data_IF_936166116078
#
_entry.id   IF_936166116078
#
_cell.length_a   1.000
_cell.length_b   1.000
_cell.length_c   1.000
_cell.angle_alpha   90.00
_cell.angle_beta   90.00
_cell.angle_gamma   90.00
#
_symmetry.space_group_name_H-M   'P 1'
#
loop_
_entity.id
_entity.type
_entity.pdbx_description
1 polymer ?
#
# COMPACT_ATOMS: atom_id res chain seq x y z
N UNK A 1 17.42 -10.22 -13.95
CA UNK A 1 16.76 -11.11 -14.22
C UNK A 1 15.46 -10.89 -12.79
N UNK A 2 14.26 -10.33 -12.96
CA UNK A 2 13.55 -9.76 -11.81
C UNK A 2 12.79 -11.31 -11.60
N UNK A 3 13.51 -11.69 -10.70
CA UNK A 3 12.46 -12.90 -9.79
C UNK A 3 11.02 -13.15 -9.41
N UNK A 4 10.60 -11.38 -9.13
CA UNK A 4 9.24 -10.52 -8.80
C UNK A 4 8.29 -10.98 -9.63
N UNK A 5 8.35 -11.94 -10.87
CA UNK A 5 7.36 -11.69 -11.74
C UNK A 5 5.45 -11.93 -11.33
N UNK A 6 5.10 -10.68 -11.51
CA UNK A 6 3.21 -10.57 -11.60
C UNK A 6 2.86 -11.93 -12.26
N UNK A 7 2.16 -12.99 -11.48
CA UNK A 7 1.92 -13.71 -12.34
C UNK A 7 0.06 -13.83 -12.94
N UNK A 8 -0.06 -12.58 -12.59
CA UNK A 8 -1.78 -12.06 -13.08
C UNK A 8 -1.25 -10.50 -13.71
N UNK A 9 -0.58 -10.92 -15.39
CA UNK A 9 -0.59 -9.59 -16.01
C UNK A 9 -1.32 -8.85 -16.19
N UNK A 10 -1.54 -7.53 -16.26
CA UNK A 10 -2.25 -6.47 -16.72
C UNK A 10 -2.89 -5.97 -15.63
N UNK A 11 -3.67 -4.68 -15.99
CA UNK A 11 -3.70 -3.70 -14.94
C UNK A 11 -5.14 -4.46 -13.94
N UNK A 12 -5.38 -4.16 -12.69
CA UNK A 12 -6.45 -4.89 -12.39
C UNK A 12 -7.19 -4.07 -11.12
N UNK A 13 -8.44 -4.15 -10.67
CA UNK A 13 -8.78 -3.69 -9.50
C UNK A 13 -8.17 -4.37 -7.87
N UNK A 14 -7.88 -3.82 -7.33
CA UNK A 14 -7.47 -3.84 -5.89
C UNK A 14 -8.62 -3.09 -4.85
N UNK A 15 -8.05 -3.07 -3.52
CA UNK A 15 -8.80 -2.53 -2.36
C UNK A 15 -7.93 -2.80 -1.26
N UNK A 16 -7.67 -1.59 -0.57
CA UNK A 16 -7.46 -1.40 0.78
C UNK A 16 -8.23 -1.76 1.95
N UNK A 17 -7.61 -2.45 2.98
CA UNK A 17 -8.02 -2.40 3.96
C UNK A 17 -8.60 -0.92 4.74
N UNK A 18 -7.57 -0.04 4.41
CA UNK A 18 -7.99 1.12 4.79
C UNK A 18 -9.40 1.93 3.99
N UNK A 19 -9.90 1.61 2.87
CA UNK A 19 -11.04 1.35 2.67
C UNK A 19 -12.19 1.44 3.16
N UNK A 20 -12.40 0.58 4.32
CA UNK A 20 -13.20 -0.03 4.93
C UNK A 20 -12.89 0.29 6.90
N UNK A 21 -12.31 0.76 7.24
CA UNK A 21 -11.74 1.12 8.45
C UNK A 21 -12.27 1.11 9.17
N UNK A 22 -13.84 1.90 8.48
CA UNK A 22 -14.73 2.16 10.04
C UNK A 22 -15.62 0.41 9.64
N UNK A 23 -16.11 0.10 8.69
CA UNK A 23 -16.54 -1.34 8.57
C UNK A 23 -15.60 -2.33 9.35
N UNK A 24 -14.34 -2.48 9.63
CA UNK A 24 -13.63 -2.89 10.48
C UNK A 24 -13.23 -2.33 12.09
N UNK A 25 -14.29 -1.65 12.41
CA UNK A 25 -14.29 -1.42 13.53
C UNK A 25 -13.36 0.02 14.17
N UNK A 26 -13.05 0.51 13.62
CA UNK A 26 -11.97 1.90 13.18
C UNK A 26 -10.32 1.47 14.08
N UNK A 27 -9.97 -0.04 13.91
CA UNK A 27 -9.11 0.05 14.61
C UNK A 27 -7.62 1.22 14.78
N UNK A 28 -7.07 1.21 16.28
CA UNK A 28 -6.39 2.68 15.99
C UNK A 28 -5.23 2.19 15.40
N UNK A 29 -4.14 3.42 15.03
CA UNK A 29 -3.02 3.22 14.28
C UNK A 29 -1.81 3.04 15.72
N UNK A 30 -0.91 1.69 15.26
CA UNK A 30 0.15 1.65 16.19
C UNK A 30 1.07 1.45 15.27
N UNK A 31 2.43 1.65 16.43
CA UNK A 31 3.57 1.89 15.59
C UNK A 31 4.94 0.71 16.55
N UNK A 32 6.52 1.11 15.98
CA UNK A 32 7.52 0.56 17.09
C UNK A 32 7.79 1.34 18.55
N UNK A 33 7.29 1.86 18.35
CA UNK A 33 6.93 2.81 19.81
C UNK A 33 5.96 2.33 20.98
N UNK A 34 4.90 1.57 20.64
CA UNK A 34 3.99 0.82 21.29
C UNK A 34 3.95 -0.21 21.81
N UNK A 35 3.59 -0.65 23.02
CA UNK A 35 3.88 -2.35 23.37
C UNK A 35 3.11 -3.05 22.07
N UNK A 36 2.43 -3.10 21.46
CA UNK A 36 1.39 -3.88 20.82
C UNK A 36 0.60 -3.54 20.33
N UNK A 37 -0.07 -4.46 19.36
CA UNK A 37 -1.56 -4.12 19.40
C UNK A 37 -2.64 -3.76 20.01
N UNK A 38 -2.95 -2.63 19.69
CA UNK A 38 -4.29 -1.85 20.87
C UNK A 38 -5.62 -2.77 20.74
N UNK A 39 -5.68 -3.88 21.31
CA UNK A 39 -6.79 -5.05 21.19
C UNK A 39 -8.34 -4.50 21.52
N UNK A 40 -8.63 -3.30 22.14
CA UNK A 40 -9.69 -2.72 22.34
C UNK A 40 -10.26 -2.04 21.29
N UNK A 41 -9.59 -1.22 19.94
CA UNK A 41 -10.21 -1.20 18.92
C UNK A 41 -10.67 -1.95 17.86
N UNK A 42 -10.81 -3.47 18.04
CA UNK A 42 -10.33 -4.59 17.18
C UNK A 42 -11.86 -5.44 16.94
N UNK A 43 -12.96 -5.92 16.36
CA UNK A 43 -14.24 -6.68 16.89
C UNK A 43 -15.40 -5.76 16.71
N UNK A 44 -14.94 -4.18 16.69
CA UNK A 44 -16.36 -3.67 17.21
C UNK A 44 -17.16 -3.02 15.75
N UNK A 45 -16.36 -3.27 14.52
CA UNK A 45 -17.06 -2.99 12.99
C UNK A 45 -18.11 -3.95 13.00
N UNK A 46 -18.71 -3.71 11.49
CA UNK A 46 -19.93 -4.58 11.26
C UNK A 46 -19.06 -5.63 9.70
N UNK A 47 -17.74 -5.82 9.82
CA UNK A 47 -17.11 -6.84 8.96
C UNK A 47 -15.88 -6.98 10.56
N UNK A 48 -16.06 -8.43 10.24
CA UNK A 48 -14.23 -8.56 10.54
C UNK A 48 -13.71 -8.93 9.41
N UNK A 49 -11.76 -8.66 9.82
CA UNK A 49 -11.00 -9.03 8.52
C UNK A 49 -10.76 -10.26 8.03
N UNK A 50 -11.30 -11.03 8.85
CA UNK A 50 -11.95 -12.69 7.82
C UNK A 50 -12.85 -12.99 7.01
N UNK A 51 -13.82 -12.02 7.05
CA UNK A 51 -15.00 -11.86 6.35
C UNK A 51 -14.70 -11.29 5.12
N UNK A 52 -13.89 -10.10 5.25
CA UNK A 52 -13.29 -8.68 4.41
C UNK A 52 -13.02 -9.76 2.74
N UNK A 53 -12.50 -11.04 2.39
CA UNK A 53 -11.98 -11.35 1.53
C UNK A 53 -12.88 -12.06 0.57
N UNK A 54 -14.31 -12.26 1.30
CA UNK A 54 -15.52 -12.74 0.61
C UNK A 54 -16.39 -11.70 0.30
N UNK A 55 -16.43 -10.61 1.20
CA UNK A 55 -17.16 -9.75 1.01
C UNK A 55 -16.57 -8.85 -0.75
N UNK A 56 -15.42 -8.54 -0.16
CA UNK A 56 -14.72 -7.93 -1.54
C UNK A 56 -14.97 -8.32 -2.99
N UNK A 57 -14.82 -9.85 -3.33
CA UNK A 57 -14.57 -10.35 -3.84
C UNK A 57 -16.28 -11.03 -4.90
N UNK A 58 -17.43 -10.40 -3.87
CA UNK A 58 -18.97 -9.94 -3.96
C UNK A 58 -18.95 -8.88 -4.68
N UNK A 59 -18.01 -7.79 -4.72
CA UNK A 59 -18.04 -6.22 -5.36
C UNK A 59 -17.02 -6.44 -6.52
N UNK A 60 -16.55 -7.67 -6.97
CA UNK A 60 -15.89 -8.28 -7.89
C UNK A 60 -14.29 -7.68 -8.39
N UNK A 61 -14.39 -7.50 -6.90
CA UNK A 61 -12.69 -7.48 -6.76
C UNK A 61 -11.84 -8.67 -6.05
N UNK A 62 -10.34 -9.10 -6.90
CA UNK A 62 -10.36 -9.78 -6.67
C UNK A 62 -8.62 -9.50 -6.16
N UNK A 63 -7.88 -8.72 -5.80
CA UNK A 63 -6.85 -8.33 -5.30
C UNK A 63 -7.21 -7.16 -3.59
N UNK A 64 -6.64 -7.71 -2.66
CA UNK A 64 -6.37 -7.25 -1.85
C UNK A 64 -5.13 -6.45 -1.21
N UNK A 65 -5.29 -5.59 -0.65
CA UNK A 65 -4.11 -4.80 0.61
C UNK A 65 -4.29 -4.60 1.47
N UNK A 66 -3.64 -5.20 3.04
CA UNK A 66 -3.79 -5.22 4.24
C UNK A 66 -2.50 -4.02 4.79
N UNK A 67 -3.54 -3.25 5.66
CA UNK A 67 -2.51 -2.45 6.63
C UNK A 67 -2.34 -2.89 7.66
N UNK A 68 -1.39 -2.89 8.43
CA UNK A 68 -1.02 -3.15 9.69
C UNK A 68 -1.40 -3.55 10.63
N UNK A 69 -2.14 -1.98 11.47
CA UNK A 69 -3.06 -2.08 12.21
C UNK A 69 -4.30 -2.33 12.04
N UNK A 70 -4.94 -3.44 10.84
CA UNK A 70 -5.79 -4.03 10.33
C UNK A 70 -5.79 -5.25 11.33
N UNK A 71 -4.54 -6.04 11.17
CA UNK A 71 -4.42 -7.59 11.93
C UNK A 71 -4.47 -7.26 13.39
N UNK A 72 -5.42 -8.33 13.78
CA UNK A 72 -6.12 -7.86 15.25
C UNK A 72 -4.93 -8.67 16.26
N UNK A 73 -4.25 -9.58 15.16
CA UNK A 73 -3.18 -10.87 15.74
C UNK A 73 -2.03 -10.75 14.86
N UNK A 74 -1.03 -11.30 15.47
CA UNK A 74 0.33 -11.82 14.83
C UNK A 74 0.68 -13.32 15.06
N UNK A 75 -0.41 -14.19 16.05
CA UNK A 75 -0.16 -15.35 16.28
C UNK A 75 -0.53 -16.02 15.18
N UNK A 76 0.33 -17.37 14.91
CA UNK A 76 0.05 -18.26 13.44
C UNK A 76 -0.92 -19.05 13.38
N UNK A 77 -1.83 -19.33 14.09
CA UNK A 77 -3.07 -19.52 13.98
C UNK A 77 -4.22 -18.60 13.35
N UNK A 78 -3.72 -17.58 13.92
CA UNK A 78 -4.65 -16.01 13.30
C UNK A 78 -4.20 -16.09 11.48
N UNK A 79 -2.76 -16.06 11.35
CA UNK A 79 -2.88 -15.42 10.39
C UNK A 79 -2.48 -16.92 9.21
N UNK A 80 -2.69 -17.69 9.60
CA UNK A 80 -3.20 -19.42 8.85
C UNK A 80 -4.58 -19.15 8.38
N UNK A 81 -5.49 -18.77 9.56
CA UNK A 81 -6.99 -19.01 9.14
C UNK A 81 -7.09 -17.79 8.33
N UNK A 82 -6.56 -16.31 8.34
CA UNK A 82 -6.76 -15.38 7.46
C UNK A 82 -6.45 -15.45 5.76
N UNK A 83 -5.33 -16.20 5.87
CA UNK A 83 -4.34 -16.47 4.78
C UNK A 83 -5.55 -17.79 4.08
N UNK A 84 -6.46 -18.81 5.03
CA UNK A 84 -7.48 -19.55 4.10
C UNK A 84 -8.50 -18.75 4.05
N UNK A 85 -8.80 -17.67 4.60
CA UNK A 85 -9.81 -16.61 4.17
C UNK A 85 -9.68 -15.82 2.87
N UNK A 86 -8.55 -15.79 2.71
CA UNK A 86 -8.21 -15.01 1.20
C UNK A 86 -8.05 -16.31 0.28
N UNK A 87 -7.56 -17.25 0.07
CA UNK A 87 -7.18 -18.16 -0.55
C UNK A 87 -8.66 -18.64 -0.96
N UNK A 88 -10.07 -19.11 0.11
CA UNK A 88 -10.81 -19.86 -0.50
C UNK A 88 -12.41 -18.63 -0.98
N UNK A 89 -11.95 -17.45 -0.60
CA UNK A 89 -12.35 -16.62 -1.66
C UNK A 89 -11.95 -15.92 -2.95
N UNK A 90 -10.82 -16.57 -3.18
CA UNK A 90 -10.34 -16.53 -4.84
C UNK A 90 -9.58 -15.04 -4.95
N UNK A 91 -9.16 -14.25 -3.62
CA UNK A 91 -8.72 -13.34 -3.43
C UNK A 91 -6.57 -13.35 -3.45
N UNK A 92 -6.61 -12.35 -3.98
CA UNK A 92 -4.78 -12.07 -3.99
C UNK A 92 -4.87 -11.08 -3.35
N UNK A 93 -3.55 -11.49 -2.04
CA UNK A 93 -2.90 -10.48 -1.21
C UNK A 93 -1.65 -10.07 -1.72
N UNK A 94 -1.94 -8.88 -2.13
CA UNK A 94 -0.89 -8.11 -3.41
C UNK A 94 0.36 -7.53 -2.31
N UNK A 95 -0.16 -7.00 -1.17
CA UNK A 95 0.99 -6.68 0.22
C UNK A 95 0.40 -6.46 1.31
N UNK A 96 1.24 -6.14 2.23
CA UNK A 96 0.88 -5.54 3.49
C UNK A 96 1.50 -4.38 3.43
N UNK A 97 0.98 -3.54 4.14
CA UNK A 97 0.87 -1.71 4.52
C UNK A 97 2.07 -1.94 5.61
N UNK A 98 3.20 -1.54 5.45
CA UNK A 98 3.44 -0.97 7.00
C UNK A 98 3.68 0.49 7.29
N UNK A 99 2.62 0.84 7.44
CA UNK A 99 2.00 2.00 7.80
C UNK A 99 2.74 3.10 8.85
N UNK A 100 3.47 2.72 9.70
CA UNK A 100 4.39 3.15 10.53
C UNK A 100 6.03 3.06 10.51
N UNK A 101 6.81 3.62 11.66
CA UNK A 101 8.05 4.06 11.16
C UNK A 101 8.86 5.00 10.76
N UNK A 102 9.63 5.03 11.17
CA UNK A 102 11.00 5.75 10.26
C UNK A 102 12.58 5.47 10.26
N UNK A 103 12.68 4.83 9.09
CA UNK A 103 13.97 4.67 9.00
C UNK A 103 15.20 5.40 8.68
N UNK A 104 14.49 6.68 8.84
CA UNK A 104 15.58 7.39 9.02
C UNK A 104 15.76 8.50 9.74
N UNK A 105 14.82 8.24 11.04
CA UNK A 105 14.81 8.90 12.76
C UNK A 105 16.47 8.70 12.77
N UNK A 106 16.82 9.54 13.55
CA UNK A 106 18.42 10.14 13.90
C UNK A 106 18.61 8.92 15.30
N UNK A 107 17.61 9.14 16.14
CA UNK A 107 17.83 8.21 16.97
C UNK A 107 17.19 6.46 17.40
N UNK A 108 15.82 6.89 16.49
CA UNK A 108 14.54 5.50 16.31
C UNK A 108 14.67 4.38 15.26
N UNK A 109 15.93 5.28 14.10
CA UNK A 109 15.57 4.52 12.77
C UNK A 109 15.93 2.97 12.60
N UNK A 110 17.14 2.26 14.04
CA UNK A 110 17.36 0.85 13.94
C UNK A 110 15.89 0.33 15.03
N UNK A 111 15.52 0.91 15.64
CA UNK A 111 14.23 0.07 16.48
C UNK A 111 12.97 -0.04 15.25
N UNK A 112 12.99 1.06 14.29
CA UNK A 112 11.83 1.11 13.67
C UNK A 112 11.92 0.40 11.93
N UNK A 113 13.35 -0.29 11.96
CA UNK A 113 13.51 -0.97 11.10
C UNK A 113 13.34 -2.43 11.59
N UNK A 114 13.82 -2.54 12.59
CA UNK A 114 13.25 -4.11 13.41
C UNK A 114 11.90 -4.21 13.63
N UNK A 115 11.18 -3.32 13.71
CA UNK A 115 10.04 -3.81 13.95
C UNK A 115 9.16 -3.42 12.42
N UNK A 116 9.63 -3.13 11.21
CA UNK A 116 9.41 -3.28 10.03
C UNK A 116 9.74 -4.55 9.49
N UNK A 117 11.27 -5.04 9.67
CA UNK A 117 11.45 -6.53 9.56
C UNK A 117 10.44 -7.92 9.96
N UNK A 118 9.80 -7.70 10.95
CA UNK A 118 8.51 -8.05 11.69
C UNK A 118 7.60 -8.38 10.22
N UNK A 119 7.18 -7.54 9.89
CA UNK A 119 5.98 -7.33 8.83
C UNK A 119 6.18 -8.12 7.61
N UNK A 120 7.54 -8.21 7.43
CA UNK A 120 8.62 -9.26 6.15
C UNK A 120 7.96 -10.82 6.24
N UNK A 121 7.89 -11.20 7.54
CA UNK A 121 7.43 -12.23 8.12
C UNK A 121 5.94 -12.71 8.00
N UNK A 122 5.37 -11.73 8.45
CA UNK A 122 3.97 -11.14 8.43
C UNK A 122 3.42 -11.59 6.81
N UNK A 123 3.83 -10.93 6.00
CA UNK A 123 3.49 -10.88 5.01
C UNK A 123 4.10 -12.11 4.13
N UNK A 124 4.98 -13.16 4.34
CA UNK A 124 5.57 -13.93 4.10
C UNK A 124 4.66 -15.48 4.33
N UNK A 125 4.22 -15.03 5.55
CA UNK A 125 3.07 -16.00 6.21
C UNK A 125 1.85 -16.13 5.80
N UNK A 126 0.89 -14.40 5.45
CA UNK A 126 -0.08 -14.39 4.54
C UNK A 126 0.15 -15.06 3.05
N UNK A 127 0.88 -14.75 2.44
CA UNK A 127 0.93 -15.35 1.61
C UNK A 127 1.54 -14.49 0.06
N UNK A 128 1.67 -13.07 0.79
CA UNK A 128 1.85 -11.88 0.24
C UNK A 128 3.14 -11.98 -0.33
N UNK A 129 3.04 -11.32 -1.49
CA UNK A 129 4.68 -11.37 -2.00
C UNK A 129 5.18 -10.01 -1.76
N UNK A 130 4.77 -8.91 -1.22
CA UNK A 130 5.07 -7.50 -1.11
C UNK A 130 4.62 -7.00 0.27
N UNK A 131 5.85 -5.95 0.90
CA UNK A 131 5.57 -5.03 2.04
C UNK A 131 5.96 -3.88 1.70
N UNK A 132 4.54 -3.21 1.07
CA UNK A 132 5.40 -1.37 1.40
C UNK A 132 5.87 -0.86 2.56
N UNK A 133 6.56 -0.35 2.65
CA UNK A 133 7.54 0.54 3.78
C UNK A 133 7.35 2.05 3.20
N UNK A 134 7.41 3.07 4.56
CA UNK A 134 7.95 4.29 4.61
C UNK A 134 9.33 4.41 4.56
N UNK A 135 9.44 5.04 2.97
CA UNK A 135 10.99 5.23 2.95
C UNK A 135 12.12 6.40 3.79
N UNK A 136 11.43 6.89 4.90
CA UNK A 136 11.67 7.70 5.63
C UNK A 136 10.92 9.00 6.15
N UNK A 137 10.77 9.72 6.81
CA UNK A 137 9.84 10.95 7.43
C UNK A 137 10.72 12.02 7.69
N UNK A 138 12.23 12.00 7.43
CA UNK A 138 12.76 12.84 7.33
C UNK A 138 13.13 13.90 5.64
N UNK A 139 13.78 15.39 6.04
CA UNK A 139 13.94 15.95 4.74
C UNK A 139 14.70 15.29 4.21
N UNK A 140 14.64 15.48 2.58
CA UNK A 140 14.99 14.70 1.59
C UNK A 140 16.64 15.31 1.24
N UNK A 141 17.41 15.10 2.44
CA UNK A 141 19.21 14.91 2.27
C UNK A 141 19.79 14.05 1.48
N UNK A 142 20.28 14.44 1.08
CA UNK A 142 21.36 12.79 0.48
C UNK A 142 21.76 12.25 1.95
N UNK A 143 22.18 12.62 2.56
CA UNK A 143 22.71 11.70 3.68
C UNK A 143 21.37 10.81 4.31
N UNK A 144 20.05 11.61 4.70
CA UNK A 144 18.73 10.74 4.56
C UNK A 144 18.30 10.25 3.87
N UNK A 145 18.43 10.18 2.32
CA UNK A 145 18.37 9.97 1.64
C UNK A 145 18.93 7.87 1.58
N UNK A 146 20.78 8.38 1.77
CA UNK A 146 21.71 7.48 2.04
C UNK A 146 20.82 6.04 2.82
N UNK A 147 20.76 7.10 3.98
CA UNK A 147 20.32 6.32 5.10
C UNK A 147 18.94 5.47 4.82
N UNK A 148 17.88 6.04 4.16
CA UNK A 148 17.07 4.93 3.65
C UNK A 148 17.24 4.26 2.90
N UNK A 149 18.06 4.10 1.47
CA UNK A 149 18.75 3.26 0.52
C UNK A 149 19.73 2.22 1.64
N UNK A 150 20.28 2.06 2.56
CA UNK A 150 21.00 1.67 3.28
C UNK A 150 20.43 0.51 4.30
N UNK A 151 19.08 1.13 4.90
CA UNK A 151 18.43 0.07 5.95
C UNK A 151 17.39 -0.29 4.95
N UNK A 152 17.23 -0.16 3.43
CA UNK A 152 16.10 -0.63 2.58
C UNK A 152 17.03 -1.91 2.06
N UNK A 153 17.87 -1.90 1.91
CA UNK A 153 19.33 -3.19 1.10
C UNK A 153 19.27 -4.14 2.42
N UNK A 154 19.67 -3.93 3.51
CA UNK A 154 19.52 -4.45 4.64
C UNK A 154 18.16 -5.26 4.85
N UNK A 155 17.36 -4.62 4.68
CA UNK A 155 15.80 -5.52 4.89
C UNK A 155 15.20 -6.25 3.88
N UNK A 156 15.97 -5.84 2.35
CA UNK A 156 16.02 -6.86 1.71
C UNK A 156 16.96 -8.20 1.60
N UNK A 157 17.70 -7.77 2.58
CA UNK A 157 19.25 -9.67 2.36
C UNK A 157 17.74 -10.48 3.56
N UNK A 158 16.60 -9.76 4.87
CA UNK A 158 15.79 -10.94 5.07
C UNK A 158 15.01 -11.26 3.67
N UNK A 159 14.23 -10.41 3.42
CA UNK A 159 13.08 -10.72 2.49
C UNK A 159 13.17 -11.04 1.08
N UNK A 160 14.19 -11.51 0.40
CA UNK A 160 13.99 -12.15 -0.64
C UNK A 160 14.58 -13.32 -0.74
N UNK A 161 14.97 -14.12 0.47
CA UNK A 161 15.23 -15.66 0.75
C UNK A 161 13.79 -16.03 1.05
N UNK A 162 12.66 -15.00 1.75
CA UNK A 162 11.40 -15.55 1.85
C UNK A 162 10.31 -15.59 0.81
N UNK A 163 11.20 -14.44 -0.52
CA UNK A 163 10.22 -14.33 -1.66
C UNK A 163 9.41 -13.24 -1.65
N UNK A 164 9.69 -12.20 -0.47
CA UNK A 164 8.98 -10.81 -0.30
C UNK A 164 9.98 -9.79 -1.14
N UNK A 165 8.63 -8.97 -1.81
CA UNK A 165 9.55 -7.76 -2.15
C UNK A 165 9.03 -6.61 -1.36
N UNK A 166 10.39 -5.64 -1.28
CA UNK A 166 9.95 -3.94 -0.66
C UNK A 166 9.45 -3.22 -1.44
N UNK A 167 8.53 -2.24 -1.37
CA UNK A 167 7.88 -1.43 -1.95
C UNK A 167 7.85 -0.09 -0.87
N UNK A 168 7.95 1.05 -1.70
CA UNK A 168 7.89 1.76 -1.29
C UNK A 168 6.67 3.16 -2.17
N UNK A 169 6.61 4.27 -1.04
CA UNK A 169 5.66 5.20 -1.57
C UNK A 169 6.04 6.49 -2.28
N UNK A 170 5.56 7.42 -2.94
CA UNK A 170 5.97 8.51 -3.03
C UNK A 170 5.22 9.28 -1.80
N UNK A 171 5.55 9.48 -0.53
CA UNK A 171 5.08 10.00 0.89
C UNK A 171 6.02 10.52 1.61
N UNK A 172 5.65 11.08 2.57
CA UNK A 172 6.30 11.85 3.52
C UNK A 172 7.12 12.98 2.98
N UNK A 173 8.00 13.53 3.80
CA UNK A 173 8.96 14.70 3.52
C UNK A 173 10.25 13.87 2.25
N UNK A 174 10.66 13.22 2.72
CA UNK A 174 11.61 12.09 2.38
C UNK A 174 11.41 11.85 0.79
N UNK A 175 10.45 11.64 0.39
CA UNK A 175 10.06 11.09 -1.33
C UNK A 175 8.96 12.19 -1.77
N UNK A 176 8.92 13.20 -1.41
CA UNK A 176 8.00 14.57 -1.60
C UNK A 176 8.26 15.16 -3.38
N UNK A 177 9.20 14.60 -3.65
CA UNK A 177 9.47 15.02 -5.32
C UNK A 177 10.07 13.73 -6.17
N UNK A 178 9.49 14.21 -7.52
CA UNK A 178 10.28 12.75 -8.29
C UNK A 178 11.49 12.04 -8.44
N UNK A 179 12.43 13.35 -8.19
CA UNK A 179 13.51 13.32 -8.55
C UNK A 179 14.37 12.30 -7.08
N UNK A 180 13.90 12.40 -5.73
CA UNK A 180 14.19 11.72 -4.40
C UNK A 180 13.57 10.38 -4.62
N UNK A 181 12.37 10.13 -5.53
CA UNK A 181 12.08 8.83 -5.57
C UNK A 181 12.95 8.23 -6.60
N UNK A 182 13.33 8.94 -8.09
CA UNK A 182 13.99 8.06 -8.73
C UNK A 182 15.27 8.06 -8.42
N UNK A 183 16.43 8.96 -7.65
CA UNK A 183 17.27 8.57 -6.73
C UNK A 183 16.89 7.16 -5.78
N UNK A 184 16.23 7.26 -4.92
CA UNK A 184 15.91 6.12 -4.12
C UNK A 184 16.45 4.77 -5.15
N UNK A 185 14.98 4.92 -5.86
CA UNK A 185 14.78 3.76 -6.83
C UNK A 185 15.93 2.97 -7.54
N UNK A 186 17.07 4.01 -8.12
CA UNK A 186 17.83 3.99 -8.75
C UNK A 186 19.05 3.34 -7.97
N UNK A 187 19.43 3.91 -6.69
CA UNK A 187 20.02 3.53 -6.03
C UNK A 187 20.29 1.89 -4.91
N UNK A 188 19.11 1.52 -5.55
CA UNK A 188 18.78 0.46 -4.82
C UNK A 188 18.62 -0.66 -5.71
N UNK A 189 18.80 -0.46 -6.91
CA UNK A 189 19.41 -1.14 -7.99
C UNK A 189 18.23 -2.40 -8.25
N UNK A 190 17.14 -1.63 -8.57
CA UNK A 190 15.80 -2.38 -8.49
C UNK A 190 15.14 -3.11 -7.46
N UNK A 191 16.19 -3.47 -6.27
CA UNK A 191 15.74 -4.02 -5.10
C UNK A 191 14.67 -3.28 -4.54
N UNK A 192 13.48 -2.71 -4.78
CA UNK A 192 12.80 -1.21 -4.34
C UNK A 192 11.64 -1.57 -5.36
N UNK A 193 10.64 -1.55 -4.99
CA UNK A 193 9.15 -1.12 -5.77
C UNK A 193 8.95 0.08 -6.09
N UNK A 194 7.66 0.84 -6.56
CA UNK A 194 7.45 1.62 -6.10
C UNK A 194 5.97 1.30 -6.44
N UNK A 195 4.70 1.90 -4.99
CA UNK A 195 3.61 2.12 -5.13
C UNK A 195 3.48 3.40 -5.08
N UNK A 196 2.42 3.78 -5.95
CA UNK A 196 2.66 5.45 -7.13
C UNK A 196 1.12 5.79 -6.50
N UNK A 197 1.23 6.40 -4.93
CA UNK A 197 -0.55 7.39 -4.46
C UNK A 197 -0.64 8.52 -5.27
N UNK A 198 -1.59 8.40 -5.86
CA UNK A 198 -2.37 9.79 -6.11
C UNK A 198 -2.66 11.11 -5.32
N UNK A 199 -3.11 10.68 -3.95
CA UNK A 199 -3.46 11.64 -3.30
C UNK A 199 -2.27 11.93 -2.26
N UNK A 200 -0.96 11.77 -2.44
CA UNK A 200 0.33 12.50 -1.32
C UNK A 200 0.63 13.60 -1.69
N UNK A 201 1.03 13.48 -3.19
CA UNK A 201 1.45 14.97 -3.91
C UNK A 201 0.03 15.69 -3.89
N UNK A 202 0.48 16.75 -4.14
CA UNK A 202 -0.62 18.12 -3.86
C UNK A 202 -0.30 18.93 -5.12
N UNK A 203 -1.12 19.75 -5.65
CA UNK A 203 -1.07 20.50 -6.40
C UNK A 203 -0.71 20.31 -7.75
N UNK A 204 -0.85 21.15 -8.46
CA UNK A 204 -0.77 21.00 -10.51
C UNK A 204 0.94 20.47 -10.62
N UNK A 205 1.70 20.43 -10.05
CA UNK A 205 2.85 20.35 -10.30
C UNK A 205 2.92 18.64 -10.15
N UNK A 206 1.84 17.80 -9.42
CA UNK A 206 1.82 16.21 -9.15
C UNK A 206 2.12 15.47 -10.26
N UNK A 207 1.20 16.19 -11.26
CA UNK A 207 1.17 15.57 -12.97
C UNK A 207 2.20 15.49 -13.59
N UNK A 208 3.09 16.00 -13.56
CA UNK A 208 4.24 16.18 -14.03
C UNK A 208 5.35 15.11 -13.41
N UNK A 209 5.07 14.90 -12.10
CA UNK A 209 5.66 14.24 -11.08
C UNK A 209 5.32 12.86 -11.50
N UNK A 210 4.00 12.70 -11.65
CA UNK A 210 3.64 11.36 -11.74
C UNK A 210 4.25 11.06 -13.16
N UNK A 211 4.01 11.68 -14.32
CA UNK A 211 5.09 11.27 -15.46
C UNK A 211 6.18 11.08 -15.54
N UNK A 212 6.90 11.67 -14.51
CA UNK A 212 7.99 11.11 -14.39
C UNK A 212 8.61 10.03 -13.59
N UNK A 213 7.50 9.43 -13.12
CA UNK A 213 7.69 8.33 -11.71
C UNK A 213 6.66 7.00 -12.13
N UNK A 214 5.83 7.27 -13.05
CA UNK A 214 4.67 6.10 -13.45
C UNK A 214 5.04 5.39 -14.06
N UNK A 215 6.12 4.78 -15.26
CA UNK A 215 6.72 3.90 -15.68
C UNK A 215 7.57 3.49 -14.20
N UNK A 216 7.37 3.26 -13.28
CA UNK A 216 8.08 2.52 -12.57
C UNK A 216 7.20 1.77 -11.56
N UNK A 217 5.93 1.98 -11.39
CA UNK A 217 5.22 1.99 -10.62
C UNK A 217 4.99 0.24 -10.57
N UNK A 218 4.56 -0.58 -9.13
CA UNK A 218 4.21 -1.88 -9.37
C UNK A 218 2.48 -1.62 -9.12
N UNK A 219 2.15 -0.58 -8.66
CA UNK A 219 0.85 -0.62 -7.98
C UNK A 219 0.83 0.74 -7.75
N UNK A 220 -0.72 1.42 -7.67
CA UNK A 220 -0.86 2.46 -7.71
C UNK A 220 -2.03 2.76 -6.69
N UNK A 221 -1.83 3.14 -5.37
CA UNK A 221 -3.14 3.78 -4.35
C UNK A 221 -3.80 4.91 -5.65
N UNK A 222 -4.66 3.96 -5.69
CA UNK A 222 -6.00 4.99 -6.78
C UNK A 222 -6.62 5.65 -5.66
N UNK A 223 -6.08 6.71 -5.15
CA UNK A 223 -6.93 8.22 -4.50
C UNK A 223 -7.45 8.93 -4.97
N UNK A 224 -8.75 9.14 -4.77
CA UNK A 224 -9.33 10.27 -5.29
C UNK A 224 -9.39 11.10 -4.09
N UNK A 225 -9.76 12.71 -5.03
CA UNK A 225 -10.30 13.76 -3.77
C UNK A 225 -11.52 14.01 -4.28
N UNK A 226 -12.17 14.61 -2.74
CA UNK A 226 -13.46 14.40 -2.64
C UNK A 226 -14.49 15.36 -2.84
N UNK A 227 -15.27 16.24 -3.80
CA UNK A 227 -15.71 17.14 -3.34
C UNK A 227 -16.39 17.46 -2.46
N UNK A 228 -17.11 18.80 -1.92
CA UNK A 228 -18.09 19.04 -0.96
C UNK A 228 -19.25 18.75 -0.12
N UNK A 229 -19.79 17.83 -1.46
CA UNK A 229 -20.95 16.83 -1.37
C UNK A 229 -20.93 15.47 -1.52
N UNK A 230 -19.29 15.01 -1.38
CA UNK A 230 -18.53 13.89 -0.60
C UNK A 230 -18.54 12.95 -2.15
N UNK A 231 -18.75 13.56 -3.53
CA UNK A 231 -18.49 12.90 -5.15
C UNK A 231 -17.41 13.02 -4.94
N UNK A 232 -16.45 11.82 -5.75
CA UNK A 232 -15.60 11.52 -6.41
C UNK A 232 -15.06 13.15 -7.16
N UNK A 233 -13.88 13.50 -7.14
CA UNK A 233 -13.05 14.51 -8.26
C UNK A 233 -12.77 13.93 -9.48
N UNK A 234 -13.71 14.16 -10.73
CA UNK A 234 -13.39 13.19 -11.47
C UNK A 234 -12.19 13.65 -12.58
N UNK A 235 -11.80 14.67 -12.68
CA UNK A 235 -11.19 15.40 -13.37
C UNK A 235 -9.93 14.84 -12.69
N UNK A 236 -9.51 15.13 -11.70
CA UNK A 236 -8.22 15.21 -11.21
C UNK A 236 -7.94 13.36 -11.05
N UNK A 237 -9.13 12.66 -10.63
CA UNK A 237 -8.41 11.51 -10.59
C UNK A 237 -8.76 10.63 -12.20
N UNK A 238 -9.52 11.21 -13.17
CA UNK A 238 -9.27 10.55 -14.03
C UNK A 238 -7.70 11.04 -14.74
N UNK A 239 -7.22 11.96 -14.42
CA UNK A 239 -5.85 12.58 -14.83
C UNK A 239 -4.40 11.70 -14.60
N UNK A 240 -4.94 11.42 -13.16
CA UNK A 240 -3.70 10.56 -12.54
C UNK A 240 -4.01 8.96 -13.20
N UNK A 241 -5.03 8.51 -13.82
CA UNK A 241 -5.16 7.42 -14.41
C UNK A 241 -4.76 7.17 -15.37
N UNK A 242 -5.12 8.41 -16.00
CA UNK A 242 -4.45 8.86 -17.82
C UNK A 242 -3.22 8.50 -18.09
N UNK A 243 -2.38 9.26 -16.99
CA UNK A 243 -0.29 9.41 -17.18
C UNK A 243 -0.46 7.94 -16.83
N UNK A 244 -1.01 7.01 -15.77
CA UNK A 244 -0.60 5.94 -15.54
C UNK A 244 -0.74 4.91 -16.91
N UNK A 245 -2.25 4.65 -17.17
CA UNK A 245 -2.12 4.10 -18.66
C UNK A 245 -1.07 4.63 -19.55
N UNK A 246 -0.74 6.03 -19.82
CA UNK A 246 0.33 6.48 -20.99
C UNK A 246 1.35 5.78 -20.53
N UNK A 247 1.96 5.72 -19.53
CA UNK A 247 3.29 5.41 -18.46
C UNK A 247 3.16 3.67 -19.02
N UNK A 248 2.20 2.78 -19.56
CA UNK A 248 2.11 1.16 -19.68
C UNK A 248 2.06 0.36 -18.13
N UNK A 249 1.48 1.30 -17.04
CA UNK A 249 1.07 0.97 -16.11
C UNK A 249 0.64 -0.88 -15.84
N UNK A 250 0.89 -1.19 -15.39
CA UNK A 250 0.40 -3.01 -15.33
C UNK A 250 0.08 -3.68 -14.12
N UNK A 251 0.06 -3.28 -13.23
CA UNK A 251 0.00 -3.24 -11.86
C UNK A 251 -1.69 -3.16 -11.50
N UNK A 252 -1.93 -3.83 -10.00
CA UNK A 252 -3.63 -3.54 -9.64
C UNK A 252 -2.92 -1.47 -9.14
N UNK A 253 -4.40 -1.62 -9.47
CA UNK A 253 -5.37 -0.04 -8.83
C UNK A 253 -6.21 -0.18 -7.88
N UNK A 254 -5.48 0.05 -6.78
CA UNK A 254 -6.22 -0.28 -5.21
C UNK A 254 -6.89 1.19 -4.81
N UNK A 255 -8.32 0.65 -4.49
CA UNK A 255 -9.30 1.89 -4.58
C UNK A 255 -8.38 1.79 -2.69
N UNK A 256 -8.81 3.34 -2.49
CA UNK A 256 -8.72 3.78 -1.43
C UNK A 256 -9.77 4.80 -0.96
N UNK A 257 -10.57 4.72 -0.32
CA UNK A 257 -11.60 5.13 0.02
C UNK A 257 -11.67 6.10 1.59
N UNK A 258 -11.42 7.23 1.20
CA UNK A 258 -11.54 7.80 2.92
C UNK A 258 -12.69 8.90 2.86
N UNK A 259 -13.17 8.61 1.76
CA UNK A 259 -14.45 10.03 1.73
C UNK A 259 -15.48 9.81 2.62
N UNK A 260 -16.78 10.70 2.99
CA UNK A 260 -17.70 11.13 4.18
C UNK A 260 -18.86 9.80 3.89
N UNK A 261 -19.20 8.94 2.93
CA UNK A 261 -19.93 8.37 2.76
C UNK A 261 -19.64 6.98 3.66
N UNK A 262 -21.36 7.22 5.12
CA UNK A 262 -20.66 5.99 6.01
C UNK A 262 -21.09 4.54 5.16
N UNK A 263 -21.46 4.39 4.33
CA UNK A 263 -21.35 3.25 3.64
C UNK A 263 -20.28 3.05 2.73
N UNK A 264 -19.08 2.26 3.59
CA UNK A 264 -17.67 2.98 2.48
C UNK A 264 -17.48 1.61 1.48
N UNK A 265 -18.54 0.71 1.16
CA UNK A 265 -18.62 -0.58 0.06
C UNK A 265 -19.24 0.41 -0.93
N UNK A 266 -20.31 1.11 -0.94
CA UNK A 266 -20.63 1.89 -2.14
C UNK A 266 -19.50 3.01 -2.14
N UNK A 267 -18.87 3.27 -0.96
CA UNK A 267 -17.76 4.82 -1.19
C UNK A 267 -16.95 3.97 -2.23
N UNK A 268 -15.89 3.35 -2.12
CA UNK A 268 -15.07 2.65 -3.38
C UNK A 268 -15.40 1.71 -4.23
N UNK A 269 -17.41 1.71 -4.16
CA UNK A 269 -17.76 1.14 -5.95
C UNK A 269 -18.03 2.46 -6.50
N UNK A 270 -18.45 3.43 -6.36
CA UNK A 270 -18.25 4.91 -6.86
C UNK A 270 -16.66 4.90 -7.48
N UNK A 271 -15.57 4.59 -6.88
CA UNK A 271 -14.10 4.65 -7.51
C UNK A 271 -14.22 3.81 -8.69
N UNK A 272 -14.58 2.33 -7.96
CA UNK A 272 -14.42 1.78 -8.96
C UNK A 272 -15.16 1.30 -10.17
N UNK A 273 -16.23 2.37 -10.51
CA UNK A 273 -16.94 2.84 -11.86
C UNK A 273 -16.00 3.92 -12.74
N UNK A 274 -14.76 4.52 -11.85
CA UNK A 274 -13.86 5.30 -12.64
C UNK A 274 -13.02 4.31 -13.09
N UNK A 275 -12.07 3.39 -12.20
CA UNK A 275 -11.25 2.95 -12.63
C UNK A 275 -11.21 1.35 -13.28
N UNK A 276 -11.72 1.18 -13.70
CA UNK A 276 -12.22 -0.29 -14.01
C UNK A 276 -12.40 -0.02 -15.62
N UNK A 277 -12.52 0.80 -16.36
CA UNK A 277 -12.14 1.39 -17.44
C UNK A 277 -10.76 1.10 -17.59
N UNK A 278 -10.10 1.42 -17.41
CA UNK A 278 -8.15 1.38 -17.28
C UNK A 278 -7.49 -0.31 -16.71
N UNK A 279 -8.90 -0.84 -16.49
CA UNK A 279 -8.04 -2.35 -16.02
C UNK A 279 -8.47 -3.17 -17.24
N UNK A 280 -9.62 -2.68 -18.23
CA UNK A 280 -9.49 -3.40 -19.45
C UNK A 280 -8.62 -3.26 -20.03
N UNK A 281 -7.82 -4.41 -20.35
CA UNK A 281 -7.07 -5.03 -21.54
C UNK A 281 -7.55 -4.55 -23.21
#
# INVERSE_FOLDING_TARGET
>A
MNKFHDPTPGPRLSVSTWSVHRSLGTPAFYGPADSGIPMDTHNNGAVTLLELPARIAQHGIRTLEICHFHLPSLDEAYLAQLRRAIEDAGVELWQVLADAGDITHPADGERDAAWIAQWIDVAHTLGAKRVRVIAGKQKPTRENLGKSRDTILRLNEKAQPLGVRLVTENWFDLLNTPDDVLWLLAQTHGQLGLCLDFGNWKGDWKYAGFEAIAHMAESCHAKPQFSADGSVEPIDYTRCLDITKAAGFAGPYTLIYDGPNADEFAGFDAEKRIVLPYCAA
#
